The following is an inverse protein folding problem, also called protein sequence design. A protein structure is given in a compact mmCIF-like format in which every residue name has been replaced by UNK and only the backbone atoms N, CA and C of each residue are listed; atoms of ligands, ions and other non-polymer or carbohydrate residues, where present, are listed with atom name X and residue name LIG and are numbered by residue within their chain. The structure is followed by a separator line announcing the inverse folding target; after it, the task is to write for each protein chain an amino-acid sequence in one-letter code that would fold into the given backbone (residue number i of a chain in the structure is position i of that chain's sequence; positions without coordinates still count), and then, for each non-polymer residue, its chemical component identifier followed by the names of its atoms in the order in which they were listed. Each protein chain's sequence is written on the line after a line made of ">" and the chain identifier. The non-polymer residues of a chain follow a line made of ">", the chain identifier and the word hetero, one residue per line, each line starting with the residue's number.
data_IF_773276641245
#
_entry.id   IF_773276641245
#
_cell.length_a   1.000
_cell.length_b   1.000
_cell.length_c   1.000
_cell.angle_alpha   90.00
_cell.angle_beta   90.00
_cell.angle_gamma   90.00
#
_symmetry.space_group_name_H-M   'P 1'
#
loop_
_entity.id
_entity.type
_entity.pdbx_description
1 polymer ?
#
# COMPACT_ATOMS: atom_id res chain seq x y z
N UNK A 1 -23.17 20.78 -9.93
CA UNK A 1 -23.04 20.35 -8.71
C UNK A 1 -21.85 19.73 -8.68
N UNK A 2 -21.11 19.32 -9.67
CA UNK A 2 -19.68 18.20 -9.88
C UNK A 2 -18.42 19.12 -9.66
N UNK A 3 -18.54 20.15 -9.99
CA UNK A 3 -17.25 21.33 -9.90
C UNK A 3 -17.03 21.03 -8.35
N UNK A 4 -17.82 21.18 -7.19
CA UNK A 4 -18.16 21.68 -5.91
C UNK A 4 -17.23 21.09 -5.17
N UNK A 5 -17.71 19.82 -5.61
CA UNK A 5 -17.45 17.84 -4.71
C UNK A 5 -15.93 18.17 -5.33
N UNK A 6 -15.63 18.17 -6.46
CA UNK A 6 -13.71 17.59 -6.70
C UNK A 6 -12.87 18.63 -6.48
N UNK A 7 -13.41 20.03 -6.10
CA UNK A 7 -12.40 20.98 -5.79
C UNK A 7 -12.41 20.42 -4.26
N UNK A 8 -13.88 20.37 -3.08
CA UNK A 8 -13.87 19.93 -1.69
C UNK A 8 -12.54 18.64 -1.64
N UNK A 9 -12.91 17.52 -2.66
CA UNK A 9 -11.73 16.07 -2.62
C UNK A 9 -10.14 16.65 -2.98
N UNK A 10 -10.19 17.39 -3.37
CA UNK A 10 -8.55 18.20 -3.67
C UNK A 10 -8.37 18.83 -2.68
N UNK A 11 -8.78 19.52 -1.94
CA UNK A 11 -8.28 20.65 -0.67
C UNK A 11 -8.45 19.87 0.51
N UNK A 12 -9.66 18.47 0.94
CA UNK A 12 -8.88 17.22 1.62
C UNK A 12 -7.51 16.67 1.28
N UNK A 13 -7.34 16.20 -0.03
CA UNK A 13 -6.48 15.22 0.00
C UNK A 13 -5.37 16.29 -0.15
N UNK A 14 -5.02 17.71 -0.20
CA UNK A 14 -3.87 18.64 0.28
C UNK A 14 -3.54 18.53 1.78
N UNK A 15 -5.09 18.55 2.54
CA UNK A 15 -4.97 19.14 3.83
C UNK A 15 -4.22 18.30 4.49
N UNK A 16 -5.24 16.29 4.15
CA UNK A 16 -3.78 15.08 4.78
C UNK A 16 -2.81 14.82 4.43
N UNK A 17 -1.85 15.58 3.12
CA UNK A 17 -0.42 15.36 2.99
C UNK A 17 -0.03 16.40 3.46
N UNK A 18 -0.64 17.72 3.77
CA UNK A 18 0.31 18.59 4.27
C UNK A 18 0.03 18.20 5.96
N UNK A 19 -0.74 17.79 6.63
CA UNK A 19 -1.26 17.06 8.46
C UNK A 19 0.30 15.95 7.97
N UNK A 20 0.16 15.00 7.45
CA UNK A 20 1.21 14.07 6.98
C UNK A 20 2.75 14.73 7.12
N UNK A 21 3.04 15.47 6.38
CA UNK A 21 4.34 16.18 6.12
C UNK A 21 4.95 17.36 7.53
N UNK A 22 3.80 17.42 8.15
CA UNK A 22 4.33 18.60 9.13
C UNK A 22 4.55 17.40 10.68
N UNK A 23 4.22 16.16 10.39
CA UNK A 23 4.38 15.22 11.31
C UNK A 23 5.45 14.39 11.24
N UNK A 24 6.36 14.35 10.15
CA UNK A 24 7.37 14.13 9.32
C UNK A 24 9.01 14.64 10.44
N UNK A 25 8.46 15.82 10.87
CA UNK A 25 9.48 16.55 11.93
C UNK A 25 9.80 16.25 12.83
N UNK A 26 8.34 15.79 13.62
CA UNK A 26 8.53 15.55 15.19
C UNK A 26 8.67 13.72 14.99
N UNK A 27 8.69 12.94 14.06
CA UNK A 27 9.02 11.46 14.61
C UNK A 27 10.48 11.46 14.12
N UNK A 28 11.13 11.93 13.20
CA UNK A 28 12.74 12.13 12.89
C UNK A 28 12.95 12.50 14.26
N UNK A 29 12.28 13.26 15.12
CA UNK A 29 13.20 13.59 16.71
C UNK A 29 13.25 12.58 17.39
N UNK A 30 12.24 11.54 17.20
CA UNK A 30 12.37 10.19 18.31
C UNK A 30 13.21 9.22 17.75
N UNK A 31 14.77 9.12 17.86
CA UNK A 31 15.57 8.39 17.12
C UNK A 31 15.71 7.21 16.98
N UNK A 32 15.92 6.99 15.48
CA UNK A 32 15.52 5.54 14.70
C UNK A 32 14.36 4.65 15.15
N UNK A 33 12.99 5.04 15.90
CA UNK A 33 11.78 4.30 15.90
C UNK A 33 11.03 4.30 14.67
N UNK A 34 11.54 5.45 13.92
CA UNK A 34 10.55 5.53 12.36
C UNK A 34 11.55 5.54 11.51
N UNK A 35 10.81 4.31 10.48
CA UNK A 35 11.48 4.04 9.07
C UNK A 35 10.51 4.81 8.30
N UNK A 36 11.35 4.46 6.56
CA UNK A 36 10.33 5.40 5.87
C UNK A 36 10.71 4.03 4.65
N UNK A 37 10.04 3.68 3.79
CA UNK A 37 10.04 2.59 3.25
C UNK A 37 9.74 2.78 1.70
N UNK A 38 9.64 3.12 0.90
CA UNK A 38 9.93 3.18 -0.38
C UNK A 38 9.89 2.67 -1.33
N UNK A 39 9.21 1.84 -2.25
CA UNK A 39 9.28 0.80 -3.43
C UNK A 39 8.20 0.30 -4.65
N UNK A 40 8.71 -0.37 -5.38
CA UNK A 40 7.78 -0.55 -6.31
C UNK A 40 6.67 -1.64 -6.23
N UNK A 41 5.76 -1.76 -6.66
CA UNK A 41 5.02 -3.01 -6.60
C UNK A 41 4.68 -3.40 -7.45
N UNK A 42 4.06 -4.97 -7.57
CA UNK A 42 3.28 -5.55 -9.36
C UNK A 42 2.32 -6.52 -8.93
N UNK A 43 1.32 -6.11 -9.18
CA UNK A 43 -0.05 -6.93 -8.92
C UNK A 43 0.32 -7.93 -9.92
N UNK A 44 -0.02 -9.40 -9.06
CA UNK A 44 -0.13 -10.84 -9.78
C UNK A 44 -1.26 -11.52 -10.16
N UNK A 45 -1.25 -11.46 -11.51
CA UNK A 45 -2.52 -12.08 -11.79
C UNK A 45 -2.67 -13.78 -11.81
N UNK A 46 -3.79 -13.24 -10.92
CA UNK A 46 -4.74 -14.68 -10.02
C UNK A 46 -5.54 -15.89 -11.25
N UNK A 47 -6.05 -14.78 -11.72
CA UNK A 47 -7.32 -15.33 -13.07
C UNK A 47 -6.21 -15.80 -14.53
N UNK A 48 -7.09 -17.13 -15.40
CA UNK A 48 -6.35 -16.84 -16.69
C UNK A 48 -6.59 -15.25 -17.38
N UNK A 49 -5.54 -14.50 -17.76
CA UNK A 49 -5.46 -13.48 -18.51
C UNK A 49 -5.29 -12.21 -17.47
N UNK A 50 -5.12 -12.77 -16.44
CA UNK A 50 -5.00 -11.57 -15.17
C UNK A 50 -3.91 -10.69 -14.84
N UNK A 51 -2.78 -11.09 -16.23
CA UNK A 51 -1.52 -10.15 -16.26
C UNK A 51 -1.60 -9.12 -17.34
N UNK A 52 -2.25 -9.08 -18.10
CA UNK A 52 -2.33 -8.80 -19.36
C UNK A 52 -2.14 -6.75 -19.22
N UNK A 53 -2.88 -6.34 -18.28
CA UNK A 53 -2.98 -4.69 -17.93
C UNK A 53 -2.21 -4.17 -17.24
N UNK A 54 -1.43 -5.42 -15.93
CA UNK A 54 -0.41 -5.24 -14.91
C UNK A 54 0.33 -4.23 -15.22
N UNK A 55 0.39 -3.26 -14.78
CA UNK A 55 1.83 -2.10 -14.84
C UNK A 55 2.30 -1.92 -13.47
N UNK A 56 3.64 -1.58 -13.31
CA UNK A 56 4.43 -1.40 -11.88
C UNK A 56 3.62 -0.25 -11.40
N UNK A 57 3.35 -0.94 -10.35
CA UNK A 57 3.26 0.70 -9.14
C UNK A 57 4.40 0.84 -8.16
N UNK A 58 3.74 2.18 -7.51
CA UNK A 58 4.75 2.55 -6.31
C UNK A 58 4.08 3.12 -5.15
N UNK A 59 4.65 2.39 -4.26
CA UNK A 59 4.23 2.55 -2.73
C UNK A 59 5.28 3.56 -1.70
N UNK A 60 4.98 4.10 -0.81
CA UNK A 60 5.20 4.74 0.35
C UNK A 60 4.95 4.02 1.63
N UNK A 61 5.69 3.95 2.43
CA UNK A 61 5.54 3.31 3.91
C UNK A 61 6.15 3.78 5.17
N UNK A 62 5.31 4.28 6.20
CA UNK A 62 5.94 4.75 7.13
C UNK A 62 5.91 3.62 8.34
N UNK A 63 7.00 3.39 8.78
CA UNK A 63 7.28 2.23 9.94
C UNK A 63 7.80 2.53 11.25
N UNK A 64 6.37 2.22 12.35
CA UNK A 64 7.22 2.62 13.35
C UNK A 64 7.40 1.26 13.98
N UNK A 65 8.49 0.77 14.54
CA UNK A 65 9.02 -0.32 15.15
C UNK A 65 9.23 -0.27 16.68
N UNK A 66 8.79 -1.32 17.77
CA UNK A 66 8.59 -0.90 18.91
C UNK A 66 9.76 -1.60 19.40
N UNK A 67 10.62 -0.83 20.44
CA UNK A 67 12.26 -1.31 20.60
C UNK A 67 12.24 -2.75 21.51
N UNK A 68 10.99 -2.92 22.59
CA UNK A 68 11.09 -4.03 22.77
C UNK A 68 10.11 -5.29 22.68
N UNK A 69 9.44 -5.15 21.34
CA UNK A 69 8.45 -6.46 20.83
C UNK A 69 8.52 -6.57 19.56
N UNK A 70 8.90 -7.82 18.79
CA UNK A 70 8.44 -8.46 17.68
C UNK A 70 7.84 -7.99 16.44
N UNK A 71 6.74 -6.60 17.58
CA UNK A 71 5.79 -5.92 16.84
C UNK A 71 6.32 -4.63 15.86
N UNK A 72 5.49 -4.00 14.58
CA UNK A 72 5.94 -2.69 13.97
C UNK A 72 4.31 -2.55 13.76
N UNK A 73 3.84 -1.05 13.77
CA UNK A 73 2.97 -0.48 13.06
C UNK A 73 3.38 0.14 11.81
N UNK A 74 2.40 0.08 10.98
CA UNK A 74 3.10 0.47 9.39
C UNK A 74 1.78 1.48 8.93
N UNK A 75 1.73 2.85 7.80
CA UNK A 75 0.99 3.22 7.40
C UNK A 75 1.34 2.91 5.79
N UNK A 76 0.86 2.74 4.99
CA UNK A 76 1.27 2.29 3.40
C UNK A 76 0.27 2.74 2.77
N UNK A 77 0.78 3.97 2.10
CA UNK A 77 -0.10 4.53 0.46
C UNK A 77 0.34 3.87 -0.41
N UNK A 78 -0.77 2.91 -1.25
CA UNK A 78 0.54 2.02 -2.19
C UNK A 78 -0.73 2.48 -3.53
N UNK A 79 -0.14 2.70 -4.75
CA UNK A 79 -0.54 3.11 -5.82
C UNK A 79 -0.78 1.75 -6.96
N UNK A 80 -1.64 1.18 -7.35
CA UNK A 80 -1.45 -0.26 -8.20
C UNK A 80 -2.38 -0.18 -9.30
N UNK A 81 -1.75 -0.91 -10.61
CA UNK A 81 -2.52 -0.75 -11.61
C UNK A 81 -2.36 -2.06 -12.20
N UNK A 82 -3.62 -2.90 -12.36
CA UNK A 82 -3.82 -4.56 -12.07
C UNK A 82 -4.83 -4.65 -13.05
N UNK A 83 -5.11 -5.90 -13.65
CA UNK A 83 -6.38 -6.83 -14.51
C UNK A 83 -7.21 -6.91 -13.57
N UNK A 84 -8.37 -6.26 -14.34
CA UNK A 84 -9.55 -6.73 -14.16
C UNK A 84 -10.27 -7.53 -15.48
N UNK A 85 -10.44 -8.83 -14.97
CA UNK A 85 -11.11 -9.58 -15.87
C UNK A 85 -12.62 -9.85 -15.65
N UNK A 86 -13.79 -9.09 -16.67
CA UNK A 86 -15.00 -8.94 -15.96
C UNK A 86 -15.64 -8.86 -17.59
N UNK A 87 -15.80 -10.36 -18.03
CA UNK A 87 -15.73 -10.98 -19.64
C UNK A 87 -15.43 -10.37 -20.60
N UNK A 88 -14.51 -9.08 -20.24
CA UNK A 88 -13.16 -8.72 -20.79
C UNK A 88 -12.10 -8.29 -20.20
N UNK A 89 -10.99 -7.81 -20.55
CA UNK A 89 -10.19 -7.89 -19.56
C UNK A 89 -10.04 -6.08 -19.93
N UNK A 90 -9.84 -5.60 -18.48
CA UNK A 90 -9.85 -4.30 -18.32
C UNK A 90 -8.74 -3.65 -17.21
N UNK A 91 -7.80 -2.57 -17.36
CA UNK A 91 -6.98 -1.62 -16.66
C UNK A 91 -7.44 -1.35 -15.59
N UNK A 92 -7.72 -1.91 -14.31
CA UNK A 92 -7.91 -1.69 -13.00
C UNK A 92 -6.58 -0.86 -12.36
N UNK A 93 -7.43 0.72 -11.77
CA UNK A 93 -5.74 1.48 -11.40
C UNK A 93 -6.53 1.49 -9.43
N UNK A 94 -5.63 1.61 -8.57
CA UNK A 94 -6.31 1.78 -7.07
C UNK A 94 -5.16 2.57 -6.68
N UNK A 95 -5.37 3.43 -5.41
CA UNK A 95 -4.69 3.88 -4.71
C UNK A 95 -5.50 3.78 -3.25
N UNK A 96 -4.86 2.87 -2.32
CA UNK A 96 -4.79 2.38 -1.56
C UNK A 96 -4.03 2.78 -0.02
N UNK A 97 -4.33 2.92 1.14
CA UNK A 97 -4.14 3.50 2.41
C UNK A 97 -4.35 2.83 2.86
N UNK A 98 -3.03 1.71 3.59
CA UNK A 98 -3.08 0.68 4.78
C UNK A 98 -2.61 0.86 5.94
N UNK A 99 -3.36 1.18 6.75
CA UNK A 99 -2.66 1.01 8.59
C UNK A 99 -2.75 -0.58 8.54
N UNK A 100 -1.33 -1.23 8.73
CA UNK A 100 -1.13 -2.32 9.05
C UNK A 100 0.09 -2.65 10.31
N UNK A 101 -0.31 -3.70 11.20
CA UNK A 101 0.56 -4.02 12.10
C UNK A 101 1.45 -5.59 11.43
N UNK A 102 2.89 -5.66 11.51
CA UNK A 102 3.41 -6.86 11.38
C UNK A 102 3.85 -6.92 12.34
N UNK A 103 4.27 -8.71 12.42
CA UNK A 103 5.58 -9.61 13.60
C UNK A 103 6.30 -9.98 12.53
N UNK A 104 7.74 -9.87 13.80
CA UNK A 104 9.09 -9.92 13.53
C UNK A 104 9.17 -11.75 13.88
N UNK A 105 9.87 -12.56 13.58
CA UNK A 105 9.99 -13.86 13.81
C UNK A 105 11.01 -14.04 14.05
N UNK A 106 12.42 -13.51 13.59
CA UNK A 106 13.44 -13.37 13.72
C UNK A 106 14.21 -12.40 13.71
N UNK A 107 14.78 -11.50 14.95
CA UNK A 107 15.24 -10.02 15.06
C UNK A 107 16.55 -10.35 15.07
N UNK A 108 17.30 -10.96 13.34
CA UNK A 108 18.67 -11.26 13.14
C UNK A 108 18.63 -9.74 12.21
N UNK A 109 20.32 -8.90 12.48
CA UNK A 109 20.65 -7.69 11.86
C UNK A 109 20.40 -7.88 10.33
N UNK A 110 21.09 -9.16 9.65
CA UNK A 110 20.76 -9.78 8.48
C UNK A 110 19.28 -9.63 7.30
N UNK A 111 18.54 -10.61 8.26
CA UNK A 111 17.46 -11.16 7.88
C UNK A 111 16.43 -11.25 8.76
N UNK A 112 15.38 -10.57 8.22
CA UNK A 112 13.99 -10.76 9.40
C UNK A 112 12.70 -10.84 8.43
N UNK A 113 12.18 -11.94 8.89
CA UNK A 113 10.94 -12.34 8.33
C UNK A 113 9.78 -12.19 9.30
N UNK A 114 8.67 -11.46 8.57
CA UNK A 114 7.46 -11.37 9.05
C UNK A 114 6.17 -11.72 8.33
N UNK A 115 5.00 -11.71 9.03
CA UNK A 115 3.98 -11.72 8.65
C UNK A 115 3.30 -10.36 9.28
N UNK A 116 1.85 -9.87 9.12
CA UNK A 116 1.32 -9.30 9.04
C UNK A 116 -0.11 -9.02 8.36
N UNK A 117 -1.05 -7.64 8.89
CA UNK A 117 -2.38 -8.09 8.59
C UNK A 117 -2.81 -5.82 8.66
N UNK A 118 -3.17 -5.61 7.15
CA UNK A 118 -3.64 -4.55 6.86
C UNK A 118 -4.54 -4.39 6.67
N UNK A 119 -5.00 -3.40 7.23
CA UNK A 119 -6.71 -2.80 7.40
C UNK A 119 -7.33 -1.44 7.12
N UNK A 120 -8.00 -1.32 5.63
CA UNK A 120 -7.64 0.57 5.37
C UNK A 120 -8.73 0.08 4.23
N UNK A 121 -8.76 1.36 3.26
CA UNK A 121 -9.41 1.72 1.83
C UNK A 121 -8.61 1.62 0.46
N UNK A 122 -9.45 1.01 -0.12
CA UNK A 122 -8.53 1.09 -1.74
C UNK A 122 -9.77 1.75 -2.29
N UNK A 123 -9.34 2.67 -3.10
CA UNK A 123 -9.99 3.76 -4.21
C UNK A 123 -9.34 2.69 -5.29
N UNK A 124 -10.41 2.84 -6.04
CA UNK A 124 -10.53 1.68 -7.00
C UNK A 124 -11.23 2.52 -8.50
N UNK A 125 -10.64 2.05 -9.75
CA UNK A 125 -11.03 3.27 -10.84
C UNK A 125 -10.98 1.65 -12.20
N UNK A 126 -11.45 1.93 -13.43
CA UNK A 126 -11.33 0.60 -14.65
C UNK A 126 -11.12 1.81 -15.44
N UNK A 127 -10.24 1.54 -16.07
CA UNK A 127 -9.60 2.24 -17.62
C UNK A 127 -8.78 3.96 -17.65
N UNK A 128 -9.41 4.43 -16.49
CA UNK A 128 -9.19 5.28 -15.77
C UNK A 128 -8.47 6.21 -14.70
N UNK A 129 -7.84 7.03 -14.38
CA UNK A 129 -7.08 7.61 -13.27
C UNK A 129 -7.99 7.82 -12.07
N UNK A 130 -7.42 6.84 -10.77
CA UNK A 130 -8.29 6.37 -9.68
C UNK A 130 -9.20 8.03 -9.23
N UNK A 131 -8.91 9.28 -9.55
CA UNK A 131 -9.40 10.24 -9.29
C UNK A 131 -10.73 11.05 -10.43
N UNK A 132 -10.75 10.11 -11.43
CA UNK A 132 -11.99 10.33 -12.41
C UNK A 132 -13.28 9.54 -11.59
N UNK A 133 -14.26 10.07 -12.62
CA UNK A 133 -16.10 9.36 -12.42
C UNK A 133 -15.22 8.26 -12.80
N UNK A 134 -16.52 7.89 -11.89
CA UNK A 134 -16.22 6.19 -12.20
C UNK A 134 -15.76 5.37 -10.79
N UNK A 135 -15.03 6.08 -9.90
CA UNK A 135 -14.38 5.72 -8.84
C UNK A 135 -15.40 4.85 -7.82
N UNK A 136 -14.40 3.60 -7.04
CA UNK A 136 -15.55 3.32 -6.13
C UNK A 136 -14.39 2.53 -5.32
N UNK A 137 -14.99 3.21 -3.55
CA UNK A 137 -14.29 3.45 -2.50
C UNK A 137 -14.61 1.99 -1.52
N UNK A 138 -13.59 1.04 -1.37
CA UNK A 138 -13.71 -0.55 -1.03
C UNK A 138 -13.28 -0.30 0.35
N UNK A 139 -13.27 -0.92 1.58
CA UNK A 139 -13.03 -1.25 2.51
C UNK A 139 -12.62 -2.58 2.18
N UNK A 140 -10.72 -2.92 2.75
CA UNK A 140 -9.45 -3.87 2.42
C UNK A 140 -9.26 -4.84 3.56
N UNK A 141 -9.02 -5.71 3.38
CA UNK A 141 -8.39 -6.88 4.43
C UNK A 141 -7.22 -6.71 3.72
N UNK A 142 -5.66 -6.96 4.17
CA UNK A 142 -4.90 -7.02 3.61
C UNK A 142 -3.17 -7.76 4.69
N UNK A 143 -3.99 -9.07 4.37
CA UNK A 143 -2.41 -10.26 5.05
C UNK A 143 -1.67 -10.14 4.20
N UNK A 144 -0.13 -9.84 4.88
CA UNK A 144 1.00 -9.39 4.16
C UNK A 144 2.23 -10.74 4.79
N UNK A 145 3.17 -11.00 4.00
CA UNK A 145 4.31 -11.84 4.49
C UNK A 145 5.10 -11.14 3.91
N UNK A 146 6.57 -10.92 4.76
CA UNK A 146 7.69 -10.35 3.93
C UNK A 146 8.99 -10.68 4.52
N UNK A 147 9.88 -10.40 3.69
CA UNK A 147 11.56 -10.69 4.45
C UNK A 147 12.40 -9.22 4.02
N UNK A 148 13.42 -8.86 4.97
CA UNK A 148 13.36 -7.70 4.82
C UNK A 148 15.33 -8.49 5.33
N UNK A 149 15.80 -7.81 4.06
CA UNK A 149 17.37 -8.07 3.99
C UNK A 149 18.14 -6.79 4.24
N UNK A 150 19.21 -7.07 5.35
CA UNK A 150 20.42 -6.30 5.43
C UNK A 150 19.57 -5.10 6.27
N UNK A 151 18.26 -4.93 6.75
CA UNK A 151 17.50 -3.76 7.27
C UNK A 151 17.14 -3.24 6.19
N UNK A 152 17.50 -2.80 5.04
CA UNK A 152 17.78 -1.89 4.14
C UNK A 152 16.30 -2.37 3.06
N UNK A 153 16.46 -4.01 2.37
CA UNK A 153 15.56 -4.31 1.17
C UNK A 153 14.62 -5.14 1.82
N UNK A 154 13.41 -4.56 1.99
CA UNK A 154 12.38 -5.14 2.32
C UNK A 154 11.72 -5.88 0.88
N UNK A 155 11.11 -7.10 0.83
CA UNK A 155 10.30 -8.04 -0.17
C UNK A 155 9.04 -8.65 0.55
N UNK A 156 8.20 -8.24 -0.14
CA UNK A 156 6.59 -8.71 0.59
C UNK A 156 5.96 -8.73 -0.82
N UNK A 157 4.77 -10.01 -0.21
CA UNK A 157 3.61 -10.23 -0.76
C UNK A 157 2.49 -9.67 0.20
N UNK A 158 1.96 -9.08 -0.67
CA UNK A 158 0.35 -8.85 0.06
C UNK A 158 -0.76 -9.28 -0.61
N UNK A 159 -1.87 -9.65 0.31
CA UNK A 159 -3.38 -9.90 -0.86
C UNK A 159 -4.20 -9.01 0.32
N UNK A 160 -4.69 -7.99 -1.01
CA UNK A 160 -5.70 -7.37 -0.83
C UNK A 160 -6.91 -7.97 -0.88
N UNK A 161 -7.99 -8.47 0.27
CA UNK A 161 -9.47 -8.99 0.16
C UNK A 161 -10.48 -7.97 0.36
N UNK A 162 -11.03 -7.51 -0.81
CA UNK A 162 -11.70 -6.34 -1.25
C UNK A 162 -13.03 -7.44 -2.03
N UNK A 163 -13.46 -6.22 -2.70
CA UNK A 163 -15.04 -6.90 -3.30
C UNK A 163 -14.23 -7.24 -4.29
N UNK A 164 -14.83 -8.95 -4.97
CA UNK A 164 -14.54 -9.86 -6.11
C UNK A 164 -13.67 -9.85 -6.75
N UNK A 165 -13.85 -8.72 -7.63
CA UNK A 165 -13.49 -8.07 -9.24
C UNK A 165 -12.29 -7.35 -8.81
N UNK A 166 -11.94 -6.79 -7.54
CA UNK A 166 -10.77 -5.56 -7.23
C UNK A 166 -9.82 -6.16 -5.74
N UNK A 167 -9.89 -7.85 -5.64
CA UNK A 167 -9.21 -8.41 -4.94
C UNK A 167 -7.82 -8.62 -5.64
N UNK A 168 -6.73 -8.86 -5.17
CA UNK A 168 -5.84 -8.96 -5.68
C UNK A 168 -4.39 -8.99 -4.84
N UNK A 169 -3.12 -10.13 -5.29
CA UNK A 169 -2.42 -9.91 -4.84
C UNK A 169 -0.94 -9.26 -5.08
N UNK A 170 -0.45 -8.28 -4.71
CA UNK A 170 0.67 -7.63 -4.94
C UNK A 170 2.19 -8.12 -4.54
N UNK A 171 3.19 -8.25 -5.27
CA UNK A 171 4.33 -8.82 -4.56
C UNK A 171 5.43 -7.04 -5.09
N UNK A 172 6.02 -7.35 -4.03
CA UNK A 172 7.05 -5.52 -3.53
C UNK A 172 8.17 -5.42 -2.86
N UNK A 173 8.42 -4.68 -3.57
CA UNK A 173 10.60 -4.72 -3.37
C UNK A 173 10.21 -2.95 -2.58
N UNK A 174 10.68 -3.07 -2.24
CA UNK A 174 11.36 -1.34 -1.43
C UNK A 174 12.47 -0.98 -0.86
N UNK A 175 13.00 0.17 -0.74
CA UNK A 175 14.19 0.32 0.33
C UNK A 175 13.96 1.06 1.39
N UNK A 176 14.48 0.80 2.68
CA UNK A 176 14.02 1.49 3.84
C UNK A 176 14.88 2.21 4.66
N UNK A 177 14.62 3.52 4.57
CA UNK A 177 15.69 4.76 5.17
C UNK A 177 15.93 4.50 6.77
#
# INVERSE_FOLDING_TARGET
>A
MVLKDKLVMKKVCMLLLWLFICNIGLVLAQGRRFEFELGANYPIGLQKNGYKENHVGFYLNGIYRFPTNPLSVNLKLGYESYTIVLNNTFNGRSLSLMPAANYYFLRNESVDSYVGLGTGVSIDNIDVGVFNEGYKLHFAVAPQVGIRFINHINVYLQYYVTHKDFSRLVLGVGYVF
#
